data_IF_249455357120
#
_entry.id   IF_249455357120
#
_cell.length_a   1.000
_cell.length_b   1.000
_cell.length_c   1.000
_cell.angle_alpha   90.00
_cell.angle_beta   90.00
_cell.angle_gamma   90.00
#
_symmetry.space_group_name_H-M   'P 1'
#
loop_
_entity.id
_entity.type
_entity.pdbx_description
1 polymer ?
#
# COMPACT_ATOMS: atom_id res chain seq x y z
N UNK A 1 -8.88 -4.35 -2.28
CA UNK A 1 -7.68 -4.21 -3.65
C UNK A 1 -6.50 -5.68 -3.24
N UNK A 2 -6.11 -5.54 -2.13
CA UNK A 2 -5.25 -6.59 -2.23
C UNK A 2 -5.76 -8.02 -2.73
N UNK A 3 -6.94 -8.59 -2.86
CA UNK A 3 -6.99 -10.09 -2.99
C UNK A 3 -6.98 -9.39 -5.35
N UNK A 4 -7.34 -8.51 -5.37
CA UNK A 4 -7.31 -8.88 -6.56
C UNK A 4 -6.23 -8.59 -7.13
N UNK A 5 -5.11 -7.45 -6.38
CA UNK A 5 -3.45 -8.14 -6.85
C UNK A 5 -3.21 -9.04 -6.91
N UNK A 6 -3.61 -10.42 -6.05
CA UNK A 6 -3.27 -11.39 -5.84
C UNK A 6 -3.95 -11.89 -7.24
N UNK A 7 -5.17 -12.38 -7.71
CA UNK A 7 -5.99 -12.81 -8.65
C UNK A 7 -4.78 -11.92 -9.99
N UNK A 8 -4.16 -11.32 -10.13
CA UNK A 8 -3.54 -10.75 -11.04
C UNK A 8 -2.18 -11.35 -11.01
N UNK A 9 -1.57 -11.74 -9.81
CA UNK A 9 -0.29 -11.94 -9.88
C UNK A 9 -0.46 -13.25 -10.11
N UNK A 10 -1.48 -14.56 -9.75
CA UNK A 10 -1.64 -15.67 -10.09
C UNK A 10 -1.81 -16.10 -11.85
N UNK A 11 -1.96 -14.76 -12.27
CA UNK A 11 -2.51 -15.25 -13.65
C UNK A 11 -1.19 -15.49 -14.59
N UNK A 12 -1.44 -16.00 -16.09
CA UNK A 12 -0.25 -16.57 -16.12
C UNK A 12 -0.32 -15.46 -17.16
N UNK A 13 1.28 -15.26 -17.74
CA UNK A 13 1.58 -13.97 -18.75
C UNK A 13 1.14 -13.97 -20.06
N UNK A 14 0.89 -15.61 -20.65
CA UNK A 14 0.54 -16.09 -21.87
C UNK A 14 -0.70 -15.60 -21.78
N UNK A 15 -1.79 -15.54 -21.17
CA UNK A 15 -3.26 -15.98 -21.81
C UNK A 15 -3.57 -14.85 -20.21
N UNK A 16 -4.04 -13.85 -20.34
CA UNK A 16 -4.70 -13.18 -19.61
C UNK A 16 -6.34 -13.14 -19.52
N UNK A 17 -6.71 -13.90 -18.71
CA UNK A 17 -8.07 -13.99 -18.60
C UNK A 17 -9.01 -13.26 -17.62
N UNK A 18 -8.01 -12.62 -16.73
CA UNK A 18 -8.45 -12.04 -15.53
C UNK A 18 -8.67 -9.83 -15.99
N UNK A 19 -10.28 -10.18 -16.48
CA UNK A 19 -10.80 -8.73 -16.90
C UNK A 19 -11.43 -7.97 -15.88
N UNK A 20 -11.75 -6.59 -16.22
CA UNK A 20 -12.57 -5.81 -14.97
C UNK A 20 -13.26 -6.36 -14.08
N UNK A 21 -14.30 -7.11 -14.47
CA UNK A 21 -15.84 -7.69 -14.35
C UNK A 21 -15.27 -9.01 -12.61
N UNK A 22 -14.30 -9.85 -13.40
CA UNK A 22 -13.51 -10.61 -12.05
C UNK A 22 -13.16 -10.00 -10.85
N UNK A 23 -12.37 -8.69 -11.45
CA UNK A 23 -11.43 -7.43 -10.11
C UNK A 23 -12.76 -6.67 -9.29
N UNK A 24 -13.93 -6.57 -10.02
CA UNK A 24 -15.25 -5.90 -9.31
C UNK A 24 -15.55 -7.10 -8.19
N UNK A 25 -15.53 -8.49 -8.66
CA UNK A 25 -15.66 -9.65 -7.45
C UNK A 25 -15.31 -9.28 -6.30
N UNK A 26 -13.68 -8.79 -6.11
CA UNK A 26 -13.23 -8.32 -4.79
C UNK A 26 -12.99 -7.19 -5.02
N UNK A 27 -13.13 -6.01 -5.22
CA UNK A 27 -12.94 -4.94 -5.44
C UNK A 27 -14.76 -4.31 -5.45
N UNK A 28 -15.93 -4.30 -4.72
CA UNK A 28 -16.69 -3.77 -4.90
C UNK A 28 -17.52 -2.64 -5.03
N UNK A 29 -16.35 -1.53 -4.72
CA UNK A 29 -16.72 0.00 -5.25
C UNK A 29 -15.50 0.68 -4.29
N UNK A 30 -15.57 1.99 -4.41
CA UNK A 30 -15.01 3.22 -3.53
C UNK A 30 -15.38 2.37 -2.32
N UNK A 31 -14.59 3.05 -1.31
CA UNK A 31 -14.77 3.05 0.15
C UNK A 31 -14.20 4.04 1.04
N UNK A 32 -15.20 5.16 1.23
CA UNK A 32 -14.87 6.39 1.72
C UNK A 32 -14.84 6.19 3.32
N UNK A 33 -14.13 7.13 3.87
CA UNK A 33 -14.10 7.43 5.45
C UNK A 33 -15.64 7.53 6.36
N UNK A 34 -16.43 7.11 5.53
CA UNK A 34 -17.59 7.66 6.00
C UNK A 34 -18.53 6.18 6.21
N UNK A 35 -19.70 5.82 7.14
CA UNK A 35 -20.72 4.90 7.20
C UNK A 35 -21.88 5.39 6.27
N UNK A 36 -21.98 6.18 5.48
CA UNK A 36 -22.81 6.61 4.40
C UNK A 36 -22.86 6.14 3.46
N UNK A 37 -24.32 5.33 2.87
CA UNK A 37 -24.46 4.04 1.52
C UNK A 37 -23.72 5.12 0.35
N UNK A 38 -23.11 4.14 -0.36
CA UNK A 38 -23.40 4.60 -1.51
C UNK A 38 -24.35 3.46 -2.76
N UNK A 39 -25.43 4.34 -3.36
CA UNK A 39 -26.52 3.99 -3.64
C UNK A 39 -26.29 3.76 -5.12
N UNK A 40 -25.65 3.90 -5.99
CA UNK A 40 -24.82 3.85 -7.36
C UNK A 40 -25.09 2.25 -7.62
N UNK A 41 -26.06 2.10 -8.93
CA UNK A 41 -25.80 0.48 -9.09
C UNK A 41 -24.79 -0.41 -9.30
N UNK A 42 -24.75 -1.57 -9.16
CA UNK A 42 -23.02 -2.50 -9.45
C UNK A 42 -22.62 -2.01 -10.75
N UNK A 43 -23.60 -2.28 -11.65
CA UNK A 43 -24.13 -2.37 -13.05
C UNK A 43 -22.55 -0.64 -13.50
N UNK A 44 -23.54 0.67 -13.03
CA UNK A 44 -22.69 1.57 -13.14
C UNK A 44 -21.63 1.46 -12.68
N UNK A 45 -20.94 0.96 -11.24
CA UNK A 45 -19.97 1.05 -10.49
C UNK A 45 -18.47 0.48 -11.84
N UNK A 46 -19.19 -0.87 -12.42
CA UNK A 46 -18.45 -1.67 -13.38
C UNK A 46 -18.30 -0.83 -14.32
N UNK A 47 -19.01 -0.29 -15.03
CA UNK A 47 -18.73 0.56 -16.48
C UNK A 47 -17.75 1.72 -15.87
N UNK A 48 -17.88 2.46 -14.52
CA UNK A 48 -16.82 3.45 -14.45
C UNK A 48 -15.50 2.83 -13.83
N UNK A 49 -15.34 1.61 -13.79
CA UNK A 49 -14.02 1.08 -13.58
C UNK A 49 -13.55 0.60 -14.76
N UNK A 50 -14.44 0.32 -15.94
CA UNK A 50 -13.81 0.07 -17.35
C UNK A 50 -13.56 0.78 -17.82
N UNK A 51 -14.50 2.28 -17.85
CA UNK A 51 -13.76 3.49 -18.63
C UNK A 51 -12.74 4.45 -18.03
N UNK A 52 -12.86 4.20 -16.83
CA UNK A 52 -12.28 5.16 -15.41
C UNK A 52 -12.33 6.37 -15.36
N UNK A 53 -14.00 6.55 -15.58
CA UNK A 53 -14.27 7.69 -15.62
C UNK A 53 -15.86 7.21 -14.94
N UNK A 54 -16.34 8.48 -14.18
CA UNK A 54 -17.64 8.30 -13.43
C UNK A 54 -18.67 9.25 -12.63
N UNK A 55 -19.14 8.81 -11.84
CA UNK A 55 -19.73 9.24 -10.53
C UNK A 55 -20.56 8.75 -10.03
N UNK A 56 -20.02 8.47 -8.34
CA UNK A 56 -20.77 7.67 -7.32
C UNK A 56 -21.34 8.36 -6.52
N UNK A 57 -22.72 7.94 -6.25
CA UNK A 57 -23.73 8.66 -5.29
C UNK A 57 -23.69 7.96 -3.93
N UNK A 58 -23.72 9.24 -3.20
CA UNK A 58 -23.55 8.66 -1.85
C UNK A 58 -24.69 9.04 -1.43
N UNK A 59 -25.60 8.01 -0.43
CA UNK A 59 -26.60 8.71 1.10
C UNK A 59 -26.11 8.53 2.50
N UNK A 60 -26.99 9.38 2.86
CA UNK A 60 -26.51 9.42 4.21
C UNK A 60 -27.91 8.55 5.31
N UNK A 61 -26.97 7.58 6.15
CA UNK A 61 -27.80 6.57 6.79
C UNK A 61 -28.87 7.15 7.86
N UNK A 62 -29.77 6.73 8.29
CA UNK A 62 -30.76 7.43 8.75
C UNK A 62 -31.10 6.36 10.09
N UNK A 63 -32.25 6.27 10.72
CA UNK A 63 -32.60 5.51 11.14
C UNK A 63 -33.97 6.36 11.82
N UNK A 64 -35.25 5.50 12.11
CA UNK A 64 -36.16 5.97 12.72
C UNK A 64 -36.56 6.21 14.33
N UNK A 65 -36.79 6.94 14.67
CA UNK A 65 -36.40 7.23 16.34
C UNK A 65 -37.84 7.57 16.93
N UNK A 66 -38.04 7.66 18.01
CA UNK A 66 -39.05 8.17 18.83
C UNK A 66 -39.71 9.62 18.45
N UNK A 67 -40.71 9.55 17.53
CA UNK A 67 -40.81 11.12 17.07
C UNK A 67 -40.80 12.05 15.76
N UNK A 68 -39.34 11.51 14.92
CA UNK A 68 -38.62 11.48 13.93
C UNK A 68 -37.60 10.50 13.25
N UNK A 69 -36.87 11.90 12.84
CA UNK A 69 -35.46 10.85 11.92
C UNK A 69 -34.07 11.31 12.63
N UNK A 70 -33.62 10.23 12.67
CA UNK A 70 -32.14 10.32 13.46
C UNK A 70 -30.96 10.19 12.40
N UNK A 71 -30.66 10.97 12.17
CA UNK A 71 -28.93 11.00 11.01
C UNK A 71 -27.83 10.56 11.40
N UNK A 72 -27.44 9.29 10.89
CA UNK A 72 -26.45 8.64 12.13
C UNK A 72 -25.05 8.43 10.84
N UNK A 73 -25.39 8.88 9.68
CA UNK A 73 -24.41 8.83 8.63
C UNK A 73 -23.88 9.73 8.21
N UNK A 74 -23.37 11.41 7.50
CA UNK A 74 -23.77 12.15 6.27
C UNK A 74 -22.36 11.38 5.25
N UNK A 75 -22.94 11.63 3.85
CA UNK A 75 -21.91 11.77 2.55
C UNK A 75 -20.52 11.86 2.96
N UNK A 76 -19.55 11.47 2.28
CA UNK A 76 -18.04 11.99 1.73
C UNK A 76 -17.98 13.25 2.06
N UNK A 77 -17.38 14.26 2.76
CA UNK A 77 -17.03 15.79 2.81
C UNK A 77 -18.56 16.53 2.79
N UNK A 78 -19.53 16.14 3.79
CA UNK A 78 -20.36 16.68 4.30
C UNK A 78 -20.41 17.12 5.18
N UNK A 79 -20.77 18.30 5.79
CA UNK A 79 -20.33 18.70 7.25
C UNK A 79 -22.14 18.74 7.65
N UNK A 80 -22.04 18.57 8.93
CA UNK A 80 -23.66 18.21 9.74
C UNK A 80 -24.15 19.96 9.77
N UNK A 81 -23.51 20.63 10.26
CA UNK A 81 -24.04 22.23 9.69
C UNK A 81 -24.25 22.68 8.78
N UNK A 82 -24.22 22.25 7.58
CA UNK A 82 -24.18 22.37 6.19
C UNK A 82 -25.63 21.83 6.19
N UNK A 83 -25.88 20.51 6.27
CA UNK A 83 -27.02 19.76 6.25
C UNK A 83 -28.24 20.42 7.37
N UNK A 84 -28.08 21.22 8.18
CA UNK A 84 -28.92 22.01 8.82
C UNK A 84 -28.94 23.05 8.37
N UNK A 85 -28.42 23.75 8.00
CA UNK A 85 -28.31 25.38 7.05
C UNK A 85 -29.34 25.03 5.98
N UNK A 86 -29.20 23.74 4.98
CA UNK A 86 -29.85 23.67 3.91
C UNK A 86 -31.09 23.05 3.95
N UNK A 87 -31.48 22.62 5.65
CA UNK A 87 -33.04 21.60 6.03
C UNK A 87 -33.64 22.78 6.46
N UNK A 88 -33.38 23.78 7.56
CA UNK A 88 -33.41 25.11 7.80
C UNK A 88 -33.98 26.24 7.24
N UNK A 89 -33.07 26.70 6.37
CA UNK A 89 -33.64 27.64 5.22
C UNK A 89 -35.22 27.00 4.24
N UNK A 90 -35.15 25.62 4.35
CA UNK A 90 -36.14 25.08 3.00
C UNK A 90 -37.64 25.19 4.45
N UNK A 91 -37.05 24.93 5.90
CA UNK A 91 -38.29 25.02 7.06
C UNK A 91 -38.80 26.45 6.83
N UNK A 92 -38.14 27.60 6.97
CA UNK A 92 -38.26 28.99 7.22
C UNK A 92 -39.32 29.39 5.68
N UNK A 93 -38.40 28.98 4.41
CA UNK A 93 -39.11 28.99 3.25
C UNK A 93 -40.56 28.36 3.20
N UNK A 94 -41.22 27.78 4.18
CA UNK A 94 -42.55 26.87 4.17
C UNK A 94 -42.45 25.92 3.50
N UNK A 95 -41.62 25.13 2.94
CA UNK A 95 -41.41 23.89 1.82
C UNK A 95 -41.53 22.41 2.64
N UNK A 96 -41.11 22.53 4.17
CA UNK A 96 -40.97 21.29 5.11
C UNK A 96 -42.17 21.47 5.83
N UNK A 97 -43.32 21.68 5.34
CA UNK A 97 -43.81 21.72 6.72
C UNK A 97 -44.71 20.67 7.96
N UNK A 98 -44.24 19.62 7.18
CA UNK A 98 -44.22 17.81 8.11
C UNK A 98 -43.10 18.45 9.34
N UNK A 99 -42.25 18.96 8.93
CA UNK A 99 -40.70 19.02 10.52
C UNK A 99 -41.48 20.14 11.33
N UNK A 100 -41.24 19.74 12.32
CA UNK A 100 -41.25 20.51 13.57
C UNK A 100 -39.85 21.18 14.25
N UNK A 101 -39.24 20.83 14.02
CA UNK A 101 -37.96 20.91 14.86
C UNK A 101 -37.04 20.29 14.21
N UNK A 102 -35.31 20.85 14.12
CA UNK A 102 -34.21 20.11 13.62
C UNK A 102 -33.20 20.31 14.92
N UNK A 103 -32.16 19.30 15.24
CA UNK A 103 -31.28 19.59 16.15
C UNK A 103 -30.30 18.90 15.46
N UNK A 104 -28.96 19.26 16.02
CA UNK A 104 -27.68 18.32 15.91
C UNK A 104 -27.34 18.15 17.73
N UNK A 105 -27.65 16.75 17.34
CA UNK A 105 -27.08 16.33 18.99
C UNK A 105 -25.93 15.66 18.76
N UNK A 106 -24.65 15.66 18.03
CA UNK A 106 -23.41 14.95 17.66
C UNK A 106 -23.01 15.77 19.01
N UNK A 107 -21.17 14.30 18.94
CA UNK A 107 -20.85 14.14 20.51
C UNK A 107 -20.00 13.23 20.36
N UNK A 108 -18.77 13.35 20.91
CA UNK A 108 -17.57 12.25 20.68
C UNK A 108 -17.96 11.32 20.26
N UNK A 109 -19.48 10.70 20.92
CA UNK A 109 -19.17 9.40 21.07
C UNK A 109 -20.38 9.04 19.85
N UNK A 110 -21.08 10.09 19.13
CA UNK A 110 -22.12 9.79 18.21
C UNK A 110 -21.38 10.77 16.82
N UNK A 111 -20.52 11.10 16.53
CA UNK A 111 -19.79 12.12 15.71
C UNK A 111 -20.85 12.37 14.41
N UNK A 112 -21.72 12.03 14.18
CA UNK A 112 -23.21 12.31 13.49
C UNK A 112 -24.03 12.01 14.08
N UNK A 113 -24.94 13.33 14.89
CA UNK A 113 -26.19 12.49 15.18
C UNK A 113 -27.57 14.09 15.02
N UNK A 114 -27.66 14.29 13.54
CA UNK A 114 -28.75 15.15 13.61
C UNK A 114 -30.33 14.43 13.32
N UNK A 115 -30.86 15.07 14.48
CA UNK A 115 -32.52 15.08 15.03
C UNK A 115 -33.12 15.88 14.08
N UNK A 116 -33.99 15.35 13.34
CA UNK A 116 -35.34 15.97 12.49
C UNK A 116 -36.59 15.54 13.22
N UNK A 117 -37.43 16.39 14.03
CA UNK A 117 -38.40 15.88 14.63
C UNK A 117 -39.68 16.54 13.49
N UNK A 118 -40.42 15.43 13.68
CA UNK A 118 -41.84 15.36 12.71
C UNK A 118 -43.18 16.11 13.70
N UNK A 119 -43.90 16.65 13.18
CA UNK A 119 -45.12 17.72 13.62
C UNK A 119 -45.99 16.11 14.72
N UNK A 120 -45.84 15.09 13.88
CA UNK A 120 -46.93 13.93 13.86
C UNK A 120 -46.20 12.49 13.75
N UNK A 121 -46.46 11.21 14.05
CA UNK A 121 -46.15 10.33 14.09
C UNK A 121 -46.93 9.26 12.78
N UNK A 122 -47.50 10.31 12.76
CA UNK A 122 -48.63 9.49 11.20
C UNK A 122 -47.76 10.15 9.94
N UNK A 123 -46.63 11.17 10.05
CA UNK A 123 -46.17 11.42 8.81
C UNK A 123 -45.69 10.75 8.17
N UNK A 124 -45.08 10.32 6.44
CA UNK A 124 -44.43 9.61 5.74
C UNK A 124 -42.88 10.39 6.02
N UNK A 125 -42.22 9.48 6.59
CA UNK A 125 -41.15 9.59 6.83
C UNK A 125 -39.75 9.16 5.26
N UNK A 126 -40.42 8.56 4.71
CA UNK A 126 -39.74 8.14 3.31
C UNK A 126 -39.97 9.19 2.44
N UNK A 127 -41.38 9.93 2.50
CA UNK A 127 -41.88 11.00 1.48
C UNK A 127 -40.61 11.93 1.85
N UNK A 128 -40.70 11.90 2.96
CA UNK A 128 -40.09 13.43 3.71
C UNK A 128 -38.34 13.16 3.44
N UNK A 129 -37.55 12.24 3.57
CA UNK A 129 -36.56 11.63 3.17
C UNK A 129 -36.23 11.80 1.63
N UNK A 130 -36.74 11.02 1.01
CA UNK A 130 -37.03 11.22 -0.91
C UNK A 130 -36.93 12.59 -0.59
N UNK A 131 -37.59 13.99 -0.31
CA UNK A 131 -37.42 15.02 -0.59
C UNK A 131 -36.04 15.93 -0.27
N UNK A 132 -35.51 15.32 0.96
CA UNK A 132 -34.62 15.85 1.45
C UNK A 132 -33.22 15.59 0.86
N UNK A 133 -33.12 14.32 0.65
CA UNK A 133 -31.99 13.50 -0.81
C UNK A 133 -31.93 13.90 -1.82
N UNK A 134 -33.42 14.63 -2.65
CA UNK A 134 -33.16 15.79 -3.64
C UNK A 134 -33.14 17.20 -3.62
N UNK A 135 -32.82 17.65 -2.12
CA UNK A 135 -32.63 19.38 -2.13
C UNK A 135 -31.64 19.63 -1.19
N UNK A 136 -30.91 18.56 -0.68
CA UNK A 136 -30.20 18.55 0.42
C UNK A 136 -28.55 17.69 0.02
N UNK A 137 -27.86 18.48 0.35
CA UNK A 137 -26.62 17.12 0.47
C UNK A 137 -26.68 15.98 1.31
N UNK A 138 -27.81 15.45 1.99
CA UNK A 138 -27.85 14.33 2.35
C UNK A 138 -27.93 13.26 1.66
N UNK A 139 -27.91 13.58 -0.15
CA UNK A 139 -27.87 12.72 -1.34
C UNK A 139 -26.14 13.63 -2.03
N UNK A 140 -25.08 12.85 -2.19
CA UNK A 140 -24.55 13.62 -3.08
C UNK A 140 -23.63 12.75 -3.95
N UNK A 141 -23.46 13.24 -5.41
CA UNK A 141 -22.56 12.55 -6.19
C UNK A 141 -21.47 13.23 -6.15
N UNK A 142 -19.96 12.21 -6.13
CA UNK A 142 -19.06 12.59 -6.44
C UNK A 142 -18.28 11.58 -7.45
N UNK A 143 -18.07 12.65 -8.44
CA UNK A 143 -17.17 12.43 -9.62
C UNK A 143 -15.74 12.13 -9.71
N UNK A 144 -16.04 10.81 -10.40
CA UNK A 144 -14.66 9.98 -10.48
C UNK A 144 -14.03 9.84 -11.61
N UNK A 145 -12.72 10.35 -12.23
CA UNK A 145 -11.58 10.01 -13.07
C UNK A 145 -10.67 9.42 -12.97
N UNK A 146 -9.96 8.57 -13.16
CA UNK A 146 -8.51 7.91 -12.94
C UNK A 146 -7.67 8.56 -13.86
N UNK A 147 -7.65 9.87 -13.81
CA UNK A 147 -6.62 10.51 -14.80
C UNK A 147 -4.94 10.34 -13.79
N UNK A 148 -4.31 9.71 -14.10
CA UNK A 148 -3.02 9.82 -13.25
C UNK A 148 -1.79 9.40 -14.35
N UNK A 149 -0.79 10.00 -13.75
CA UNK A 149 0.73 9.50 -14.58
C UNK A 149 1.31 8.33 -14.64
N UNK A 150 1.12 8.04 -15.78
CA UNK A 150 2.12 5.93 -15.89
C UNK A 150 3.48 6.45 -15.65
N UNK A 151 3.96 4.97 -15.80
CA UNK A 151 5.15 4.79 -15.81
C UNK A 151 6.07 5.15 -16.68
N UNK A 152 5.62 5.54 -17.88
CA UNK A 152 6.10 6.22 -18.76
C UNK A 152 5.80 7.79 -19.26
N UNK A 153 5.35 8.08 -17.75
CA UNK A 153 5.64 9.56 -17.36
C UNK A 153 4.48 10.63 -18.52
N UNK A 154 3.54 10.05 -18.72
CA UNK A 154 2.54 10.86 -19.64
C UNK A 154 0.89 10.15 -18.85
N UNK A 155 0.03 11.72 -18.49
CA UNK A 155 -1.15 11.61 -18.05
C UNK A 155 -2.02 10.82 -18.65
N UNK A 156 -2.72 10.02 -18.55
CA UNK A 156 -4.01 9.27 -19.17
C UNK A 156 -4.86 8.89 -18.13
N UNK A 157 -6.60 8.55 -18.33
CA UNK A 157 -7.37 8.45 -18.28
C UNK A 157 -7.25 6.42 -18.44
N UNK A 158 -7.01 5.72 -17.02
CA UNK A 158 -6.88 4.04 -16.91
C UNK A 158 -8.53 3.49 -16.28
N UNK A 159 -8.67 1.98 -16.52
CA UNK A 159 -9.10 1.32 -16.59
C UNK A 159 -8.67 1.07 -15.10
N UNK A 160 -9.73 0.14 -14.21
CA UNK A 160 -9.15 -0.42 -12.96
C UNK A 160 -8.09 -1.52 -13.20
N UNK A 161 -7.83 -2.17 -14.26
CA UNK A 161 -7.10 -3.53 -14.49
C UNK A 161 -5.88 -2.88 -14.99
N UNK A 162 -5.61 -1.72 -15.73
CA UNK A 162 -4.74 -1.15 -16.03
C UNK A 162 -3.73 -0.75 -14.90
N UNK A 163 -4.73 0.44 -13.91
CA UNK A 163 -3.86 0.50 -13.16
C UNK A 163 -3.10 -0.42 -11.90
N UNK A 164 -4.27 -1.66 -11.71
CA UNK A 164 -3.39 -2.36 -10.95
C UNK A 164 -1.82 -3.56 -11.85
N UNK A 165 -2.62 -3.67 -13.22
CA UNK A 165 -1.11 -4.40 -13.59
C UNK A 165 0.23 -3.30 -13.68
N UNK A 166 -0.08 -2.20 -13.98
CA UNK A 166 0.92 -1.10 -13.86
C UNK A 166 1.58 -1.10 -12.66
N UNK A 167 1.02 -0.68 -11.77
CA UNK A 167 1.56 -1.05 -10.66
C UNK A 167 2.13 -2.06 -9.92
N UNK A 168 1.83 -3.30 -10.49
CA UNK A 168 1.95 -4.64 -10.22
C UNK A 168 3.53 -4.65 -10.74
N UNK A 169 3.90 -3.86 -12.09
CA UNK A 169 4.54 -4.41 -12.65
C UNK A 169 5.87 -3.27 -11.91
N UNK A 170 5.33 -1.79 -11.62
CA UNK A 170 6.09 -1.18 -10.70
C UNK A 170 6.64 -1.79 -9.66
N UNK A 171 5.81 -2.77 -8.83
CA UNK A 171 6.07 -3.23 -7.51
C UNK A 171 7.19 -4.10 -7.78
N UNK A 172 7.12 -4.72 -9.01
CA UNK A 172 8.00 -6.00 -9.55
C UNK A 172 9.74 -5.15 -9.67
N UNK A 173 9.33 -4.22 -10.27
CA UNK A 173 10.86 -3.36 -10.49
C UNK A 173 11.41 -2.92 -9.05
N UNK A 174 10.52 -2.49 -8.55
CA UNK A 174 10.93 -2.02 -6.74
C UNK A 174 11.41 -3.12 -5.85
N UNK A 175 10.73 -4.13 -5.66
CA UNK A 175 11.26 -5.58 -5.18
C UNK A 175 12.34 -6.02 -6.09
N UNK A 176 13.10 -5.89 -7.37
CA UNK A 176 14.01 -6.26 -7.53
C UNK A 176 15.35 -5.53 -7.46
N UNK A 177 15.03 -4.54 -7.17
CA UNK A 177 15.94 -2.91 -6.96
C UNK A 177 16.31 -3.04 -5.67
N UNK A 178 15.45 -3.14 -5.04
CA UNK A 178 15.81 -3.93 -3.54
C UNK A 178 16.40 -5.00 -3.05
N UNK A 179 16.39 -6.42 -3.96
CA UNK A 179 16.70 -7.70 -3.38
C UNK A 179 18.39 -7.54 -4.03
N UNK A 180 18.27 -6.44 -5.52
CA UNK A 180 19.57 -6.40 -6.36
C UNK A 180 20.59 -5.68 -5.04
N UNK A 181 19.98 -4.35 -4.33
CA UNK A 181 20.99 -3.67 -3.35
C UNK A 181 21.24 -4.69 -2.22
N UNK A 182 20.75 -5.13 -1.58
CA UNK A 182 21.06 -6.58 -0.67
C UNK A 182 22.21 -7.44 -1.27
N UNK A 183 21.97 -7.86 -2.54
CA UNK A 183 22.75 -8.53 -3.18
C UNK A 183 24.20 -8.33 -3.48
N UNK A 184 24.06 -6.93 -3.92
CA UNK A 184 25.31 -6.34 -4.33
C UNK A 184 25.95 -6.22 -2.93
N UNK A 185 25.23 -5.83 -1.70
CA UNK A 185 26.17 -5.52 -0.29
C UNK A 185 26.60 -6.85 0.30
N UNK A 186 25.72 -8.08 0.34
CA UNK A 186 25.54 -9.51 0.51
C UNK A 186 27.16 -10.05 -0.73
N UNK A 187 27.46 -9.54 -1.23
CA UNK A 187 28.80 -9.85 -2.92
C UNK A 187 30.03 -9.24 -1.58
N UNK A 188 29.91 -7.83 -1.86
CA UNK A 188 30.66 -6.83 -1.62
C UNK A 188 31.47 -7.40 -0.35
N UNK A 189 30.59 -7.76 1.15
CA UNK A 189 30.81 -8.32 2.09
C UNK A 189 31.79 -9.71 2.33
N UNK A 190 31.20 -10.56 1.23
CA UNK A 190 31.33 -11.82 0.89
C UNK A 190 32.74 -11.84 0.49
N UNK A 191 33.42 -10.97 -0.69
CA UNK A 191 34.46 -10.70 -1.18
C UNK A 191 35.24 -10.17 0.19
N UNK A 192 35.27 -9.36 1.11
CA UNK A 192 35.71 -9.06 2.13
C UNK A 192 36.34 -9.95 2.88
N UNK A 193 35.51 -10.73 3.15
CA UNK A 193 35.21 -11.80 4.23
C UNK A 193 36.59 -13.18 3.42
N UNK A 194 36.47 -13.04 1.82
CA UNK A 194 37.61 -14.08 1.19
C UNK A 194 38.84 -13.69 1.60
N UNK A 195 39.08 -12.27 1.46
CA UNK A 195 40.54 -11.74 1.77
C UNK A 195 40.86 -11.78 2.86
N UNK A 196 40.43 -11.61 3.88
CA UNK A 196 40.35 -11.78 5.51
C UNK A 196 40.64 -13.28 6.02
N UNK A 197 39.84 -14.29 5.17
CA UNK A 197 40.61 -15.48 5.60
C UNK A 197 41.57 -15.71 4.72
N UNK A 198 42.05 -15.44 3.63
CA UNK A 198 43.24 -15.61 3.37
C UNK A 198 44.65 -15.51 3.66
N UNK A 199 44.44 -14.07 4.63
CA UNK A 199 45.26 -13.61 5.69
C UNK A 199 45.10 -14.14 6.92
N UNK A 200 43.90 -14.60 7.40
CA UNK A 200 44.59 -15.18 8.62
C UNK A 200 44.99 -16.87 8.65
N UNK A 201 45.29 -17.66 7.18
CA UNK A 201 45.38 -18.60 7.01
C UNK A 201 46.68 -18.13 6.52
N UNK A 202 47.78 -17.18 6.09
CA UNK A 202 48.95 -16.86 5.94
C UNK A 202 49.29 -15.62 6.81
N UNK A 203 49.09 -15.57 8.03
CA UNK A 203 49.32 -14.51 8.87
C UNK A 203 51.03 -13.90 9.12
N UNK A 204 51.77 -14.89 9.40
CA UNK A 204 52.69 -14.75 9.42
C UNK A 204 53.88 -14.59 8.11
N UNK A 205 53.17 -14.64 6.95
CA UNK A 205 53.43 -13.75 5.49
C UNK A 205 53.53 -12.57 5.26
N UNK A 206 51.87 -12.64 5.74
CA UNK A 206 51.13 -10.98 5.51
C UNK A 206 51.81 -10.03 6.19
N UNK A 207 52.24 -10.64 8.02
CA UNK A 207 53.19 -9.55 8.59
C UNK A 207 54.39 -9.05 7.84
N UNK A 208 54.98 -9.97 7.65
CA UNK A 208 56.52 -10.03 6.89
C UNK A 208 56.64 -9.02 5.97
N UNK A 209 55.29 -9.24 5.26
CA UNK A 209 55.31 -8.14 3.74
C UNK A 209 55.39 -6.52 4.44
N UNK A 210 54.14 -6.82 5.39
CA UNK A 210 54.47 -5.11 6.00
C UNK A 210 55.18 -5.33 7.15
N UNK A 211 55.78 -5.56 6.76
CA UNK A 211 57.36 -5.07 8.13
C UNK A 211 58.14 -4.86 7.24
N UNK A 212 58.42 -5.46 5.89
CA UNK A 212 59.63 -5.66 5.25
C UNK A 212 59.59 -4.63 3.86
N UNK A 213 58.02 -4.21 3.55
CA UNK A 213 58.11 -3.26 1.98
C UNK A 213 57.47 -2.37 2.77
N UNK A 214 57.65 -0.92 1.97
CA UNK A 214 57.44 0.43 2.38
C UNK A 214 55.85 0.80 1.89
N UNK A 215 55.96 -0.09 0.64
CA UNK A 215 54.20 0.11 0.40
C UNK A 215 53.75 -1.19 0.24
N UNK A 216 53.26 -1.89 1.45
CA UNK A 216 52.85 -3.48 1.22
C UNK A 216 51.42 -3.68 0.30
N UNK A 217 50.91 -2.99 -0.10
CA UNK A 217 49.57 -3.10 -0.49
C UNK A 217 49.55 -3.33 -2.10
N UNK A 218 50.97 -3.03 -3.05
CA UNK A 218 51.04 -3.83 -4.75
C UNK A 218 51.39 -5.10 -4.21
N UNK A 219 52.01 -5.33 -3.13
CA UNK A 219 52.83 -6.49 -2.77
C UNK A 219 52.26 -7.85 -2.33
N UNK A 220 50.84 -7.64 -1.30
CA UNK A 220 49.77 -8.41 -0.77
C UNK A 220 48.94 -8.57 -1.86
N UNK A 221 48.51 -7.65 -2.69
CA UNK A 221 47.88 -7.68 -4.35
C UNK A 221 48.45 -9.02 -4.84
N UNK A 222 49.40 -8.39 -5.49
CA UNK A 222 50.30 -9.84 -6.78
C UNK A 222 50.76 -11.30 -5.73
N UNK A 223 50.80 -11.26 -3.86
CA UNK A 223 51.54 -12.40 -3.29
C UNK A 223 49.94 -12.82 -3.52
N UNK A 224 48.65 -12.27 -2.94
CA UNK A 224 47.57 -13.38 -2.58
C UNK A 224 46.89 -13.27 -3.97
N UNK A 225 47.29 -12.93 -4.36
CA UNK A 225 45.94 -12.70 -5.65
C UNK A 225 44.55 -11.47 -5.39
N UNK A 226 45.11 -10.86 -4.20
CA UNK A 226 43.92 -9.92 -3.77
C UNK A 226 43.74 -8.70 -4.75
N UNK A 227 41.95 -8.13 -4.73
CA UNK A 227 42.01 -6.90 -5.32
C UNK A 227 42.50 -5.51 -4.18
N UNK A 228 42.40 -4.59 -4.63
CA UNK A 228 42.76 -3.09 -3.88
C UNK A 228 42.00 -3.32 -2.51
N UNK A 229 40.39 -3.67 -2.75
CA UNK A 229 39.67 -3.44 -1.24
C UNK A 229 40.05 -4.76 -0.36
N UNK A 230 39.94 -6.24 -0.63
CA UNK A 230 40.61 -6.70 0.03
C UNK A 230 41.92 -6.52 0.63
N UNK A 231 43.16 -6.06 0.03
CA UNK A 231 44.38 -5.51 0.59
C UNK A 231 44.58 -4.54 1.64
N UNK A 232 43.18 -3.45 1.18
CA UNK A 232 43.04 -2.24 2.35
C UNK A 232 42.44 -3.19 3.63
N UNK A 233 41.17 -3.87 3.51
CA UNK A 233 40.61 -4.15 4.29
C UNK A 233 41.15 -4.89 5.58
N UNK A 234 42.71 -5.74 4.79
CA UNK A 234 43.49 -6.61 5.64
C UNK A 234 44.75 -6.07 6.18
N UNK A 235 45.28 -4.71 5.74
CA UNK A 235 45.81 -3.02 6.29
C UNK A 235 45.22 -2.95 7.45
N UNK A 236 43.72 -2.85 7.48
CA UNK A 236 43.16 -1.91 8.14
C UNK A 236 42.91 -3.36 9.82
N UNK A 237 42.98 -4.37 9.51
CA UNK A 237 43.07 -5.32 10.66
C UNK A 237 43.97 -4.98 11.80
N UNK A 238 42.65 -4.82 12.88
CA UNK A 238 43.38 -4.70 14.07
C UNK A 238 44.18 -5.87 14.88
N UNK A 239 45.09 -6.02 15.32
CA UNK A 239 45.69 -7.06 16.16
C UNK A 239 45.11 -7.80 17.16
N UNK A 240 44.04 -7.35 17.83
CA UNK A 240 42.88 -8.27 18.85
C UNK A 240 42.00 -8.97 17.93
N UNK A 241 41.90 -8.43 16.49
CA UNK A 241 40.93 -9.48 15.53
C UNK A 241 41.83 -10.54 14.94
N UNK A 242 43.02 -10.72 15.01
CA UNK A 242 43.89 -12.12 15.11
C UNK A 242 43.52 -13.47 15.93
N UNK A 243 42.60 -13.12 16.64
CA UNK A 243 42.14 -13.94 17.71
C UNK A 243 41.36 -15.06 16.98
N UNK A 244 41.86 -16.34 17.53
CA UNK A 244 40.96 -17.40 16.47
C UNK A 244 39.62 -17.81 16.58
N UNK A 245 39.01 -16.87 17.73
CA UNK A 245 37.75 -16.95 17.73
C UNK A 245 37.08 -15.73 16.96
N UNK A 246 37.66 -14.59 16.33
CA UNK A 246 37.43 -13.79 15.39
C UNK A 246 37.05 -14.35 14.11
N UNK A 247 38.51 -15.11 13.88
CA UNK A 247 38.46 -16.13 12.59
C UNK A 247 36.91 -16.89 12.70
N UNK A 248 36.51 -17.67 13.35
CA UNK A 248 35.02 -18.57 13.72
C UNK A 248 34.31 -17.60 13.49
N UNK A 249 33.69 -16.31 13.83
CA UNK A 249 32.75 -15.31 13.49
C UNK A 249 32.81 -14.83 12.11
N UNK A 250 34.17 -14.74 11.51
CA UNK A 250 34.02 -14.70 10.07
C UNK A 250 33.63 -15.69 8.73
N UNK A 251 34.27 -16.85 9.65
CA UNK A 251 33.66 -18.04 9.34
C UNK A 251 32.09 -17.79 9.13
N UNK A 252 31.68 -18.19 10.26
CA UNK A 252 29.84 -18.22 10.27
C UNK A 252 29.54 -17.17 9.61
N UNK A 253 30.11 -15.82 9.58
CA UNK A 253 29.50 -15.04 8.68
C UNK A 253 29.37 -14.84 7.80
N UNK A 254 30.32 -15.95 6.82
CA UNK A 254 30.73 -16.31 5.40
C UNK A 254 29.85 -17.27 5.11
N UNK A 255 29.11 -17.99 5.97
CA UNK A 255 28.53 -18.95 5.68
C UNK A 255 26.86 -18.87 5.53
N UNK A 256 26.62 -18.07 6.29
CA UNK A 256 25.12 -17.15 6.36
C UNK A 256 24.86 -16.05 5.59
N UNK A 257 25.89 -15.70 4.92
CA UNK A 257 26.15 -14.70 3.70
C UNK A 257 25.97 -15.72 2.76
N UNK A 258 26.45 -16.83 2.68
CA UNK A 258 27.01 -17.59 1.05
C UNK A 258 25.06 -18.35 1.04
N UNK A 259 24.30 -18.37 2.40
CA UNK A 259 23.20 -18.69 2.31
C UNK A 259 22.00 -17.72 1.94
N UNK A 260 21.92 -16.47 2.20
CA UNK A 260 21.39 -15.41 1.83
C UNK A 260 21.80 -15.25 0.68
N UNK A 261 22.67 -14.90 0.37
CA UNK A 261 23.25 -14.50 -1.53
C UNK A 261 22.63 -15.90 -2.75
N UNK A 262 22.61 -17.14 -1.71
CA UNK A 262 21.92 -18.21 -3.10
C UNK A 262 20.70 -17.84 -2.82
N UNK A 263 19.63 -17.65 -1.86
CA UNK A 263 18.43 -17.08 -1.72
C UNK A 263 17.97 -15.92 -2.30
N UNK A 264 18.94 -15.07 -2.46
CA UNK A 264 18.47 -13.85 -3.15
C UNK A 264 18.42 -13.96 -4.66
N UNK A 265 20.32 -14.99 -4.83
CA UNK A 265 20.02 -15.17 -6.80
C UNK A 265 18.87 -15.93 -7.48
N UNK A 266 18.55 -16.96 -6.53
CA UNK A 266 17.58 -18.09 -6.74
C UNK A 266 16.17 -17.27 -7.00
N UNK A 267 16.09 -15.57 -6.00
CA UNK A 267 14.47 -15.27 -6.51
C UNK A 267 14.87 -14.45 -7.70
N UNK A 268 15.88 -13.19 -7.59
CA UNK A 268 15.98 -12.95 -8.97
C UNK A 268 16.27 -13.67 -9.93
N UNK A 269 16.50 -15.01 -10.19
CA UNK A 269 16.91 -15.35 -11.65
C UNK A 269 15.21 -15.75 -11.77
N UNK A 270 14.28 -15.60 -11.31
CA UNK A 270 13.06 -16.43 -11.53
C UNK A 270 11.45 -15.50 -11.57
N UNK A 271 11.42 -14.73 -12.61
CA UNK A 271 10.00 -14.13 -12.21
C UNK A 271 8.70 -14.46 -11.49
N UNK A 272 8.39 -15.51 -11.38
CA UNK A 272 7.85 -16.52 -10.98
C UNK A 272 8.43 -16.56 -8.94
N UNK A 273 9.44 -16.79 -9.03
CA UNK A 273 9.61 -16.55 -7.74
C UNK A 273 9.63 -15.34 -7.05
N UNK A 274 10.05 -13.87 -7.62
CA UNK A 274 9.40 -12.48 -7.49
C UNK A 274 7.63 -12.58 -6.93
N UNK A 275 7.15 -12.97 -7.93
CA UNK A 275 5.51 -12.99 -8.06
C UNK A 275 5.36 -13.68 -6.69
N UNK A 276 5.77 -14.76 -6.11
CA UNK A 276 5.63 -15.30 -5.12
C UNK A 276 5.92 -14.76 -4.33
N UNK A 277 7.05 -13.92 -3.78
CA UNK A 277 7.28 -13.11 -2.97
C UNK A 277 6.51 -11.42 -2.70
N UNK A 278 6.37 -11.28 -4.06
CA UNK A 278 5.23 -9.73 -4.14
C UNK A 278 3.71 -10.76 -3.40
N UNK A 279 3.24 -11.68 -3.58
CA UNK A 279 2.45 -12.37 -3.27
C UNK A 279 2.06 -12.33 -1.46
N UNK A 280 2.73 -12.85 -0.98
CA UNK A 280 3.64 -13.58 0.38
C UNK A 280 3.58 -11.79 1.48
N UNK A 281 3.93 -10.53 0.55
CA UNK A 281 4.16 -9.47 1.32
C UNK A 281 2.94 -8.53 0.70
N UNK A 282 2.01 -8.96 -0.26
CA UNK A 282 0.91 -8.17 0.00
C UNK A 282 -0.33 -8.74 0.62
N UNK A 283 -0.20 -9.92 1.22
CA UNK A 283 -0.93 -10.95 2.24
C UNK A 283 -0.74 -10.32 3.14
N UNK A 284 0.17 -10.45 3.60
CA UNK A 284 1.59 -9.66 5.35
C UNK A 284 0.67 -8.14 5.27
N UNK A 285 0.71 -7.54 4.26
CA UNK A 285 0.42 -6.45 4.61
C UNK A 285 -1.03 -6.13 4.61
N UNK A 286 -1.86 -7.01 3.60
CA UNK A 286 -3.09 -6.60 3.68
C UNK A 286 -3.87 -7.09 5.30
N UNK A 287 -3.09 -8.32 5.94
CA UNK A 287 -2.91 -8.76 7.10
C UNK A 287 -2.77 -7.55 8.48
N UNK A 288 -1.56 -6.63 8.41
CA UNK A 288 -1.65 -5.60 9.23
C UNK A 288 -1.92 -4.62 8.94
N UNK A 289 -2.50 -3.97 7.89
CA UNK A 289 -3.12 -2.87 7.35
C UNK A 289 -4.37 -2.54 7.12
N UNK A 290 -4.88 -3.97 6.58
CA UNK A 290 -6.39 -3.95 6.26
C UNK A 290 -6.96 -3.92 7.44
N UNK A 291 -8.73 -2.50 7.03
CA UNK A 291 -9.42 -2.64 7.71
C UNK A 291 -10.75 -3.13 7.07
N UNK A 292 -12.20 -3.09 7.82
CA UNK A 292 -13.04 -3.51 7.62
C UNK A 292 -13.71 -2.35 6.57
N UNK A 293 -14.79 -2.60 5.44
CA UNK A 293 -15.28 -1.74 4.34
C UNK A 293 -16.21 -0.76 5.89
N UNK A 294 -15.87 0.05 5.49
CA UNK A 294 -17.05 1.47 6.05
C UNK A 294 -18.29 1.73 5.63
#
# INVERSE_FOLDING_TARGET
MANACIRLLDESDKDPKVGVDDLCEDIKGPDFPTAAEIITPREELRRMYQTGTGSVRMRARYERGSGGIIVTALPYQVSGGRIQEQIASQMVARKLPMIEDLRDESDHENPVLIVIITRSNRVDVEQIMSHLFATTDLERSVRVNFNMIGTDGRPQVKDLRAILVEWLDYRETTVRRRLTHRLEKVRSRLHILAGLLIAYLNIDEVIAIIRAEDEPKPVLMARFQLTGEQADAILDLKLRHLARLEEMQIRSEQEELDVERDRLEKILASRRRIRGLIREEILSDAEKYGDARR
#
